data_IF_042352964271
#
_entry.id   IF_042352964271
#
_cell.length_a   1.000
_cell.length_b   1.000
_cell.length_c   1.000
_cell.angle_alpha   90.00
_cell.angle_beta   90.00
_cell.angle_gamma   90.00
#
_symmetry.space_group_name_H-M   'P 1'
#
loop_
_entity.id
_entity.type
_entity.pdbx_description
1 polymer ?
#
# COMPACT_ATOMS: atom_id res chain seq x y z
N UNK A 1 -5.81 14.29 -4.89
CA UNK A 1 -6.70 14.52 -5.27
C UNK A 1 -8.08 13.81 -5.65
N UNK A 2 -9.06 13.86 -6.21
CA UNK A 2 -9.73 13.37 -6.49
C UNK A 2 -10.41 13.42 -7.86
N UNK A 3 -10.16 12.24 -9.25
CA UNK A 3 -10.70 12.55 -10.08
C UNK A 3 -11.46 11.59 -10.93
N UNK A 4 -12.96 10.98 -10.38
CA UNK A 4 -13.93 10.29 -10.35
C UNK A 4 -13.56 9.43 -9.09
N UNK A 5 -13.54 8.00 -9.53
CA UNK A 5 -13.07 6.85 -8.39
C UNK A 5 -11.07 6.83 -8.34
N UNK A 6 -10.50 7.44 -8.83
CA UNK A 6 -9.02 7.55 -9.23
C UNK A 6 -8.78 8.93 -8.03
N UNK A 7 -7.72 8.11 -7.16
CA UNK A 7 -6.62 9.12 -6.28
C UNK A 7 -5.79 9.68 -6.89
N UNK A 8 -5.51 10.75 -7.12
CA UNK A 8 -4.29 11.34 -7.13
C UNK A 8 -3.33 11.83 -6.65
N UNK A 9 -2.59 10.96 -6.05
CA UNK A 9 -0.96 11.63 -5.30
C UNK A 9 -0.22 11.83 -6.45
N UNK A 10 0.47 13.23 -5.74
CA UNK A 10 1.65 13.84 -6.01
C UNK A 10 2.97 13.28 -5.26
N UNK A 11 4.09 12.98 -5.57
CA UNK A 11 5.33 13.03 -4.30
C UNK A 11 5.60 14.64 -4.34
N UNK A 12 5.72 14.68 -2.52
CA UNK A 12 6.01 15.96 -2.54
C UNK A 12 7.63 16.15 -2.17
N UNK A 13 7.94 15.11 -2.62
CA UNK A 13 9.71 15.36 -2.42
C UNK A 13 10.04 15.37 -0.83
N UNK A 14 9.20 15.72 0.49
CA UNK A 14 9.50 15.84 1.73
C UNK A 14 8.41 14.88 2.65
N UNK A 15 8.63 15.26 4.31
CA UNK A 15 8.14 14.37 4.70
C UNK A 15 6.63 15.60 4.48
N UNK A 16 5.57 14.84 5.34
CA UNK A 16 4.44 15.77 5.68
C UNK A 16 3.48 14.99 6.35
N UNK A 17 2.93 15.98 7.17
CA UNK A 17 2.87 15.11 8.40
C UNK A 17 1.37 14.84 8.04
N UNK A 18 0.67 13.86 7.64
CA UNK A 18 -0.42 13.57 7.35
C UNK A 18 -0.68 12.36 7.29
N UNK A 19 0.18 11.62 7.61
CA UNK A 19 0.11 10.07 7.79
C UNK A 19 0.28 9.66 9.31
N UNK A 20 -0.29 10.29 10.46
CA UNK A 20 0.24 10.02 11.72
C UNK A 20 -1.53 9.31 12.35
N UNK A 21 -1.50 8.62 13.24
CA UNK A 21 -2.43 7.19 13.92
C UNK A 21 -3.72 8.63 14.43
N UNK A 22 -3.37 9.44 14.28
CA UNK A 22 -4.73 11.09 14.67
C UNK A 22 -5.22 10.72 13.41
N UNK A 23 -4.51 11.00 11.65
CA UNK A 23 -5.03 11.32 10.70
C UNK A 23 -5.40 9.93 9.98
N UNK A 24 -5.06 8.81 10.49
CA UNK A 24 -5.56 7.31 10.44
C UNK A 24 -7.14 7.54 10.99
N UNK A 25 -7.44 7.73 12.14
CA UNK A 25 -8.60 7.67 12.43
C UNK A 25 -9.66 8.34 11.99
N UNK A 26 -9.71 9.89 11.29
CA UNK A 26 -10.42 10.65 10.41
C UNK A 26 -11.08 9.96 9.66
N UNK A 27 -10.38 8.87 8.58
CA UNK A 27 -11.28 8.51 7.41
C UNK A 27 -11.54 7.09 8.13
N UNK A 28 -11.79 6.30 9.23
CA UNK A 28 -12.59 5.08 9.99
C UNK A 28 -13.42 5.40 9.53
N UNK A 29 -14.30 4.37 9.12
CA UNK A 29 -15.48 4.23 8.53
C UNK A 29 -16.44 6.08 8.11
N UNK A 30 -15.64 7.06 7.40
CA UNK A 30 -15.80 8.07 7.13
C UNK A 30 -16.60 8.29 6.05
N UNK A 31 -17.62 8.73 5.61
CA UNK A 31 -18.19 9.03 3.84
C UNK A 31 -16.92 9.74 3.27
N UNK A 32 -16.64 9.83 2.18
CA UNK A 32 -15.29 10.21 0.86
C UNK A 32 -15.65 11.62 1.01
N UNK A 33 -17.13 12.16 1.16
CA UNK A 33 -16.60 13.60 1.19
C UNK A 33 -16.50 14.18 2.90
N UNK A 34 -16.72 13.77 3.95
CA UNK A 34 -16.30 13.96 4.73
C UNK A 34 -15.17 14.72 5.19
N UNK A 35 -14.45 14.02 4.34
CA UNK A 35 -12.63 14.60 4.35
C UNK A 35 -11.90 14.57 3.27
N UNK A 36 -10.97 15.38 3.11
CA UNK A 36 -10.12 15.70 2.46
C UNK A 36 -9.70 14.37 1.42
N UNK A 37 -9.34 14.47 -0.19
CA UNK A 37 -8.89 13.36 -0.80
C UNK A 37 -7.39 12.79 -0.12
N UNK A 38 -7.64 11.26 0.57
CA UNK A 38 -6.42 11.07 0.86
C UNK A 38 -6.37 9.55 0.76
N UNK A 39 -5.24 8.95 0.50
CA UNK A 39 -4.93 7.41 0.76
C UNK A 39 -5.24 6.29 1.55
N UNK A 40 -5.83 6.64 2.97
CA UNK A 40 -6.53 6.25 3.86
C UNK A 40 -7.92 6.16 3.91
N UNK A 41 -8.82 6.91 3.30
CA UNK A 41 -10.21 7.49 2.63
C UNK A 41 -10.38 6.07 1.28
N UNK A 42 -9.02 5.94 0.76
CA UNK A 42 -9.12 4.46 -0.16
C UNK A 42 -8.89 3.17 0.51
N UNK A 43 -8.13 3.08 1.41
CA UNK A 43 -7.92 1.76 1.92
C UNK A 43 -9.28 1.68 3.30
N UNK A 44 -9.80 2.45 3.64
CA UNK A 44 -11.37 2.42 4.53
C UNK A 44 -12.64 2.02 3.10
N UNK A 45 -12.44 2.76 2.24
CA UNK A 45 -13.80 2.15 1.34
C UNK A 45 -13.28 1.03 0.16
N UNK A 46 -12.19 0.27 0.35
CA UNK A 46 -11.89 -1.03 0.08
C UNK A 46 -12.51 -2.33 1.02
N UNK A 47 -11.76 -1.64 2.34
CA UNK A 47 -12.00 -2.69 3.70
C UNK A 47 -13.77 -2.54 3.88
N UNK A 48 -14.37 -1.49 3.74
CA UNK A 48 -16.06 -1.86 3.93
C UNK A 48 -16.67 -2.32 3.15
N UNK A 49 -16.11 -1.91 1.38
CA UNK A 49 -16.71 -3.10 0.53
C UNK A 49 -16.60 -4.23 0.60
N UNK A 50 -15.48 -4.27 0.95
CA UNK A 50 -14.96 -6.04 1.40
C UNK A 50 -15.88 -7.15 2.17
N UNK A 51 -16.02 -6.13 3.79
CA UNK A 51 -16.66 -6.40 4.46
C UNK A 51 -18.19 -6.70 4.39
N UNK A 52 -18.76 -5.81 3.92
CA UNK A 52 -20.20 -5.43 3.67
C UNK A 52 -20.74 -6.36 2.34
N UNK A 53 -19.89 -6.48 0.97
CA UNK A 53 -20.38 -7.12 0.15
C UNK A 53 -19.82 -8.77 0.20
N UNK A 54 -18.99 -9.06 1.03
CA UNK A 54 -17.86 -10.43 1.56
C UNK A 54 -17.23 -10.72 -0.11
N UNK A 55 -16.80 -9.58 -0.62
CA UNK A 55 -16.14 -9.50 -1.73
C UNK A 55 -14.55 -9.32 -2.09
N UNK A 56 -13.66 -9.80 -2.46
CA UNK A 56 -12.31 -9.61 -2.50
C UNK A 56 -12.32 -8.18 -3.35
N UNK A 57 -11.53 -7.05 -2.45
CA UNK A 57 -11.15 -5.76 -3.56
C UNK A 57 -9.74 -6.13 -3.81
N UNK A 58 -9.96 -5.15 -5.15
CA UNK A 58 -8.33 -4.74 -5.53
C UNK A 58 -8.25 -3.06 -5.57
N UNK A 59 -7.37 -3.00 -5.17
CA UNK A 59 -6.47 -1.35 -5.59
C UNK A 59 -5.22 -1.44 -6.06
N UNK A 60 -5.22 -0.81 -7.47
CA UNK A 60 -4.07 -0.77 -8.61
C UNK A 60 -3.78 0.91 -8.10
N UNK A 61 -2.06 0.73 -8.02
CA UNK A 61 -1.73 2.06 -8.03
C UNK A 61 -0.44 2.03 -9.42
N UNK A 62 -0.51 2.71 -10.17
CA UNK A 62 0.55 3.36 -11.15
C UNK A 62 1.12 4.21 -11.10
N UNK A 63 1.98 4.38 -12.30
CA UNK A 63 3.01 5.89 -12.09
C UNK A 63 4.01 5.34 -12.40
N UNK A 64 4.93 6.66 -12.75
CA UNK A 64 6.77 6.46 -13.08
C UNK A 64 7.28 5.99 -11.62
N UNK A 65 8.84 6.03 -12.54
CA UNK A 65 9.99 5.28 -11.34
C UNK A 65 9.92 6.96 -10.53
N UNK A 66 9.94 6.57 -9.12
CA UNK A 66 9.88 7.78 -8.46
C UNK A 66 8.57 8.32 -8.30
N UNK A 67 7.87 8.32 -8.26
CA UNK A 67 6.58 8.50 -8.32
C UNK A 67 5.60 8.64 -6.58
N UNK A 68 6.10 7.73 -6.11
CA UNK A 68 5.88 7.06 -4.71
C UNK A 68 4.95 6.24 -4.64
N UNK A 69 4.87 5.23 -5.35
CA UNK A 69 3.79 3.61 -5.48
C UNK A 69 4.44 3.10 -4.43
N UNK A 70 5.70 3.14 -4.23
CA UNK A 70 5.96 2.03 -2.72
C UNK A 70 5.73 2.70 -1.52
N UNK A 71 5.92 3.74 -1.60
CA UNK A 71 5.00 4.06 0.19
C UNK A 71 3.61 4.53 -0.05
N UNK A 72 3.09 4.47 -1.35
CA UNK A 72 1.73 4.68 -1.27
C UNK A 72 0.78 3.07 -1.18
N UNK A 73 1.76 2.17 -1.46
CA UNK A 73 1.44 0.57 -0.91
C UNK A 73 1.59 0.20 0.57
N UNK A 74 2.74 0.75 1.10
CA UNK A 74 3.10 1.02 2.34
C UNK A 74 1.86 1.17 3.52
N UNK A 75 1.18 2.59 2.62
CA UNK A 75 -0.01 2.97 3.70
C UNK A 75 -0.62 2.35 3.86
N UNK A 76 -1.04 2.02 2.43
CA UNK A 76 -2.73 1.08 2.44
C UNK A 76 -2.14 -0.38 3.26
N UNK A 77 -1.04 -0.55 3.62
CA UNK A 77 -1.17 -1.81 3.90
C UNK A 77 -0.92 -1.59 5.62
N UNK A 78 -0.62 -0.67 6.21
CA UNK A 78 -0.37 0.13 7.15
C UNK A 78 -2.01 0.69 7.99
N UNK A 79 -2.48 1.34 7.17
CA UNK A 79 -4.07 1.61 6.68
C UNK A 79 -5.20 0.27 7.29
N UNK A 80 -4.83 -0.66 6.30
CA UNK A 80 -5.60 -2.44 6.35
C UNK A 80 -5.10 -2.83 7.63
N UNK A 81 -4.37 -2.56 7.78
CA UNK A 81 -4.05 -3.44 9.47
C UNK A 81 -4.65 -2.80 10.47
N UNK A 82 -4.75 -1.81 10.54
CA UNK A 82 -5.26 -0.57 11.56
C UNK A 82 -6.87 -1.30 11.66
N UNK A 83 -7.66 -1.15 10.12
CA UNK A 83 -9.19 -1.63 10.18
C UNK A 83 -9.53 -2.82 10.41
N UNK A 84 -8.75 -4.13 9.98
CA UNK A 84 -8.22 -4.96 10.03
C UNK A 84 -8.56 -5.56 11.46
N UNK A 85 -7.97 -4.74 12.85
CA UNK A 85 -7.99 -5.17 14.09
C UNK A 85 -6.90 -6.38 14.16
N UNK A 86 -5.39 -6.24 13.85
CA UNK A 86 -4.91 -7.40 13.70
C UNK A 86 -4.50 -7.75 15.36
N UNK A 87 -5.34 -8.98 16.07
CA UNK A 87 -5.60 -9.59 16.80
C UNK A 87 -4.42 -10.08 17.62
N UNK A 88 -2.81 -9.46 16.44
CA UNK A 88 -1.69 -10.08 17.15
C UNK A 88 -0.68 -9.03 16.53
N UNK A 89 0.09 -8.30 17.13
CA UNK A 89 1.23 -7.33 17.27
C UNK A 89 2.20 -8.17 16.17
N UNK A 90 2.21 -8.97 16.31
CA UNK A 90 3.46 -9.82 15.57
C UNK A 90 2.95 -9.91 14.37
N UNK A 91 2.02 -10.03 13.90
CA UNK A 91 1.44 -10.72 12.42
C UNK A 91 1.89 -8.90 11.96
N UNK A 92 0.81 -7.80 12.38
CA UNK A 92 1.51 -6.65 12.05
C UNK A 92 2.44 -6.42 11.42
N UNK A 93 3.43 -6.03 12.52
CA UNK A 93 4.89 -6.18 12.21
C UNK A 93 5.89 -7.01 11.22
N UNK A 94 5.13 -8.14 11.13
CA UNK A 94 5.34 -9.09 9.86
C UNK A 94 5.25 -8.34 8.78
N UNK A 95 4.31 -8.34 8.51
CA UNK A 95 3.58 -7.80 7.30
C UNK A 95 4.18 -6.95 6.99
N UNK A 96 4.49 -5.79 7.79
CA UNK A 96 4.77 -4.76 7.53
C UNK A 96 6.62 -4.76 6.72
N UNK A 97 6.84 -5.62 7.57
CA UNK A 97 8.87 -6.12 7.18
C UNK A 97 8.78 -7.08 5.93
N UNK A 98 7.53 -7.55 5.54
CA UNK A 98 7.65 -8.25 4.64
C UNK A 98 8.04 -7.38 3.21
N UNK A 99 7.27 -6.15 3.14
CA UNK A 99 7.67 -4.78 2.13
C UNK A 99 9.83 -4.87 2.00
N UNK A 100 9.88 -4.50 2.74
CA UNK A 100 11.67 -4.12 3.29
C UNK A 100 12.24 -5.46 2.72
N UNK A 101 11.87 -6.49 2.93
CA UNK A 101 12.57 -7.76 2.25
C UNK A 101 12.70 -7.94 1.12
N UNK A 102 12.17 -7.86 0.59
CA UNK A 102 11.71 -7.77 -1.16
C UNK A 102 12.31 -6.37 -1.48
N UNK A 103 12.21 -5.52 -1.28
CA UNK A 103 12.96 -4.55 -1.72
C UNK A 103 14.49 -4.80 -1.61
N UNK A 104 15.19 -5.18 -0.75
CA UNK A 104 16.14 -5.58 -0.54
C UNK A 104 16.92 -6.44 -1.56
N UNK A 105 15.90 -7.25 -2.11
CA UNK A 105 16.25 -8.03 -3.20
C UNK A 105 16.34 -7.90 -4.53
N UNK A 106 15.11 -6.90 -4.52
CA UNK A 106 14.27 -6.64 -6.31
C UNK A 106 14.71 -5.10 -6.49
N UNK A 107 14.76 -4.35 -5.38
CA UNK A 107 14.96 -2.77 -6.01
C UNK A 107 17.03 -2.57 -6.44
N UNK A 108 16.81 -1.61 -6.72
CA UNK A 108 18.12 -1.16 -7.34
C UNK A 108 18.25 0.32 -7.58
N UNK A 109 19.28 1.17 -7.50
CA UNK A 109 19.71 2.46 -7.85
C UNK A 109 19.73 2.60 -9.06
N UNK A 110 18.91 3.64 -9.57
CA UNK A 110 19.23 4.23 -10.81
C UNK A 110 19.23 5.35 -11.63
N UNK A 111 19.62 5.70 -12.66
CA UNK A 111 20.08 7.42 -13.37
C UNK A 111 18.79 8.41 -12.11
N UNK A 112 17.61 7.59 -12.35
CA UNK A 112 16.52 8.95 -12.36
C UNK A 112 15.89 8.05 -10.72
N UNK A 113 16.55 7.60 -9.73
CA UNK A 113 15.66 6.77 -8.92
C UNK A 113 16.83 5.84 -8.14
N UNK A 114 16.83 6.23 -6.62
CA UNK A 114 17.91 5.42 -5.85
C UNK A 114 17.61 4.18 -5.60
N UNK A 115 16.18 3.77 -5.36
CA UNK A 115 15.39 3.11 -4.92
C UNK A 115 14.26 2.53 -5.95
N UNK A 116 14.52 2.06 -7.23
CA UNK A 116 13.76 1.55 -8.19
C UNK A 116 13.34 0.66 -8.13
N UNK A 117 11.93 0.54 -7.55
CA UNK A 117 11.44 -1.37 -7.92
C UNK A 117 11.64 -1.91 -8.81
N UNK A 118 12.19 -3.15 -9.20
CA UNK A 118 12.66 -3.97 -10.89
C UNK A 118 11.95 -5.00 -11.10
N UNK A 119 10.73 -4.98 -10.60
CA UNK A 119 9.35 -5.91 -10.68
C UNK A 119 8.60 -5.68 -10.11
N UNK A 120 7.06 -6.36 -10.58
CA UNK A 120 5.66 -6.54 -10.03
C UNK A 120 5.30 -6.33 -8.72
N UNK A 121 4.54 -5.94 -7.92
CA UNK A 121 4.29 -6.71 -6.86
C UNK A 121 2.79 -6.98 -6.82
N UNK A 122 2.29 -8.09 -6.26
CA UNK A 122 0.74 -7.92 -6.03
C UNK A 122 0.94 -8.73 -4.61
N UNK A 123 0.32 -7.67 -3.71
CA UNK A 123 0.66 -7.94 -1.93
C UNK A 123 -1.28 -8.27 -1.85
N UNK A 124 -1.14 -9.34 -1.48
CA UNK A 124 -2.91 -9.86 -0.76
C UNK A 124 -2.96 -10.00 0.57
N UNK A 125 -3.37 -8.85 0.52
CA UNK A 125 -4.01 -8.93 2.80
C UNK A 125 -5.23 -9.73 2.66
N UNK A 126 -4.96 -10.85 3.68
CA UNK A 126 -5.89 -11.82 4.08
C UNK A 126 -6.45 -11.28 4.63
N UNK A 127 -8.18 -11.41 4.52
CA UNK A 127 -9.31 -11.19 5.87
C UNK A 127 -10.35 -12.32 6.31
N UNK A 128 -10.67 -12.49 7.56
CA UNK A 128 -11.50 -13.30 7.79
C UNK A 128 -13.09 -12.80 7.39
N UNK A 129 -14.29 -13.49 7.20
CA UNK A 129 -15.64 -12.53 6.81
C UNK A 129 -15.80 -11.81 8.14
N UNK A 130 -15.40 -11.23 8.96
CA UNK A 130 -15.62 -10.52 10.10
C UNK A 130 -14.48 -9.56 9.86
N UNK A 131 -13.99 -9.25 9.05
CA UNK A 131 -13.07 -7.83 8.84
C UNK A 131 -11.98 -7.99 9.30
N UNK A 132 -11.67 -8.99 10.15
CA UNK A 132 -10.08 -9.66 11.26
C UNK A 132 -8.87 -9.88 10.37
N UNK A 133 -7.81 -9.11 10.00
CA UNK A 133 -6.58 -9.77 9.19
C UNK A 133 -6.45 -10.83 10.23
N UNK A 134 -5.93 -11.71 9.05
CA UNK A 134 -5.69 -13.00 9.38
C UNK A 134 -3.99 -13.26 8.60
N UNK A 135 -2.94 -12.41 7.32
CA UNK A 135 -2.39 -13.10 6.68
C UNK A 135 -2.08 -11.87 6.10
N UNK A 136 -0.97 -11.99 5.18
CA UNK A 136 -0.28 -11.27 3.99
C UNK A 136 0.40 -12.39 3.02
N UNK A 137 -0.02 -12.12 1.72
CA UNK A 137 0.61 -12.98 0.58
C UNK A 137 1.49 -11.92 -0.39
N UNK A 138 2.66 -12.38 -0.15
CA UNK A 138 3.20 -11.37 -1.76
C UNK A 138 3.79 -12.01 -2.59
N UNK A 139 3.26 -12.10 -4.19
CA UNK A 139 3.32 -12.13 -5.40
C UNK A 139 4.33 -11.26 -6.49
N UNK A 140 5.38 -11.71 -7.01
CA UNK A 140 6.41 -11.12 -7.85
C UNK A 140 6.19 -11.30 -9.32
N UNK A 141 6.16 -10.46 -9.95
CA UNK A 141 6.27 -10.36 -11.26
C UNK A 141 7.65 -10.25 -11.97
N UNK A 142 7.63 -10.49 -13.59
CA UNK A 142 8.90 -9.64 -14.02
C UNK A 142 9.67 -9.17 -13.70
N UNK A 143 10.78 -9.77 -12.77
CA UNK A 143 11.95 -9.52 -12.55
C UNK A 143 12.66 -8.74 -13.37
N UNK A 144 13.43 -7.97 -13.52
CA UNK A 144 14.24 -7.68 -14.29
C UNK A 144 15.84 -8.27 -14.12
N UNK A 145 16.31 -10.02 -14.68
CA UNK A 145 16.74 -10.98 -14.46
C UNK A 145 18.07 -10.47 -14.89
N UNK A 146 18.19 -9.99 -15.98
CA UNK A 146 19.63 -9.19 -16.57
C UNK A 146 20.11 -8.10 -15.67
N UNK A 147 19.47 -7.44 -14.99
CA UNK A 147 20.25 -6.43 -14.12
C UNK A 147 21.32 -6.96 -13.02
N UNK A 148 21.39 -8.72 -12.99
CA UNK A 148 22.35 -9.57 -11.99
C UNK A 148 23.44 -9.38 -12.67
N UNK A 149 23.41 -9.76 -13.72
CA UNK A 149 25.01 -9.97 -14.63
C UNK A 149 25.06 -8.41 -15.26
N UNK A 150 24.62 -7.51 -15.48
CA UNK A 150 24.94 -6.33 -16.25
C UNK A 150 23.86 -5.16 -16.03
N UNK A 151 25.45 -3.97 -15.27
CA UNK A 151 24.59 -2.82 -14.85
C UNK A 151 25.28 -1.82 -15.82
N UNK A 152 24.51 -0.57 -16.44
CA UNK A 152 24.74 0.71 -16.97
C UNK A 152 25.33 1.78 -15.98
#
# INVERSE_FOLDING_TARGET
TYVGDILIAVNPFRNIDIYSSQHSKLYIGAKRTANPPHIFAVADIGYQSMVTYNSDQCIVISGESGAGKTQSAHLLVQQLTVLGKANNRTLQEKILQVNNLVEAFGNAGTIINDNSSRFGKYLEMKFTCGGTVVGAQISEYLLEKSRVVHQA
#
